data_IF_007505773092
#
_entry.id   IF_007505773092
#
_cell.length_a   1.000
_cell.length_b   1.000
_cell.length_c   1.000
_cell.angle_alpha   90.00
_cell.angle_beta   90.00
_cell.angle_gamma   90.00
#
_symmetry.space_group_name_H-M   'P 1'
#
loop_
_entity.id
_entity.type
_entity.pdbx_description
1 polymer ?
#
# COMPACT_ATOMS: atom_id res chain seq x y z
N UNK A 1 -1.24 -60.54 -49.53
CA UNK A 1 -1.05 -60.72 -48.02
C UNK A 1 0.23 -59.84 -47.95
N UNK A 2 -0.04 -58.62 -46.84
CA UNK A 2 0.76 -57.80 -46.24
C UNK A 2 1.73 -57.18 -47.17
N UNK A 3 1.92 -55.67 -47.74
CA UNK A 3 2.22 -54.64 -46.17
C UNK A 3 1.83 -53.20 -46.82
N UNK A 4 0.94 -52.61 -45.91
CA UNK A 4 0.71 -51.03 -45.96
C UNK A 4 1.77 -50.55 -45.27
N UNK A 5 2.79 -49.38 -45.61
CA UNK A 5 3.19 -48.09 -44.91
C UNK A 5 4.54 -47.95 -45.10
N UNK A 6 5.06 -47.03 -45.67
CA UNK A 6 4.03 -45.79 -45.57
C UNK A 6 5.07 -44.46 -46.56
N UNK A 7 4.24 -43.66 -47.82
CA UNK A 7 4.76 -42.83 -48.45
C UNK A 7 4.84 -41.38 -47.24
N UNK A 8 6.05 -41.28 -46.52
CA UNK A 8 5.97 -40.02 -45.72
C UNK A 8 5.00 -38.80 -46.77
N UNK A 9 4.05 -38.61 -46.08
CA UNK A 9 3.42 -37.37 -46.33
C UNK A 9 3.53 -37.00 -44.63
N UNK A 10 4.74 -35.58 -45.00
CA UNK A 10 4.87 -34.65 -43.79
C UNK A 10 3.10 -34.09 -43.67
N UNK A 11 2.74 -34.04 -41.49
CA UNK A 11 2.51 -33.07 -41.28
C UNK A 11 3.19 -32.17 -41.20
N UNK A 12 3.11 -30.93 -41.17
CA UNK A 12 4.00 -29.50 -41.15
C UNK A 12 3.71 -30.16 -39.47
N UNK A 13 5.56 -29.88 -38.79
CA UNK A 13 5.61 -29.26 -37.69
C UNK A 13 5.34 -28.20 -36.99
N UNK A 14 4.46 -28.36 -36.43
CA UNK A 14 4.16 -26.99 -35.11
C UNK A 14 5.23 -27.05 -34.67
N UNK A 15 6.89 -26.70 -34.85
CA UNK A 15 7.57 -26.05 -34.08
C UNK A 15 6.94 -25.22 -33.20
N UNK A 16 7.03 -25.64 -31.53
CA UNK A 16 6.82 -24.98 -30.73
C UNK A 16 8.57 -24.72 -30.50
N UNK A 17 9.53 -23.51 -31.05
CA UNK A 17 10.07 -22.98 -30.92
C UNK A 17 10.32 -22.50 -29.22
N UNK A 18 11.68 -22.66 -28.78
CA UNK A 18 12.09 -22.81 -27.48
C UNK A 18 11.46 -20.97 -26.96
N UNK A 19 10.57 -21.04 -25.97
CA UNK A 19 10.11 -19.93 -25.73
C UNK A 19 11.13 -18.60 -24.78
N UNK A 20 11.00 -17.71 -25.30
CA UNK A 20 11.66 -16.81 -24.01
C UNK A 20 10.96 -16.47 -22.83
N UNK A 21 11.65 -15.97 -22.22
CA UNK A 21 10.61 -15.59 -20.43
C UNK A 21 9.86 -14.44 -21.03
N UNK A 22 8.51 -15.42 -19.99
CA UNK A 22 7.47 -13.99 -20.14
C UNK A 22 6.12 -13.85 -21.58
N UNK A 23 6.05 -15.18 -22.14
CA UNK A 23 4.95 -15.14 -23.11
C UNK A 23 3.78 -15.86 -22.42
N UNK A 24 2.43 -15.39 -22.29
CA UNK A 24 1.52 -16.18 -21.73
C UNK A 24 0.68 -16.97 -23.33
N UNK A 25 0.82 -18.17 -22.88
CA UNK A 25 0.06 -19.47 -24.33
C UNK A 25 -0.97 -19.64 -23.78
N UNK A 26 -2.10 -19.54 -24.57
CA UNK A 26 -3.18 -20.71 -24.69
C UNK A 26 -3.48 -21.44 -25.29
N UNK A 27 -3.27 -22.66 -25.20
CA UNK A 27 -3.14 -24.07 -25.78
C UNK A 27 -4.25 -24.57 -25.92
N UNK A 28 -5.27 -24.33 -26.92
CA UNK A 28 -6.09 -26.10 -27.26
C UNK A 28 -5.50 -27.48 -27.27
N UNK A 29 -6.74 -27.62 -26.12
CA UNK A 29 -6.50 -29.08 -25.89
C UNK A 29 -6.60 -29.73 -27.19
N UNK A 30 -6.15 -30.83 -28.07
CA UNK A 30 -6.72 -31.38 -28.95
C UNK A 30 -7.69 -32.44 -28.65
N UNK A 31 -8.74 -32.30 -29.38
CA UNK A 31 -9.92 -33.13 -29.25
C UNK A 31 -10.85 -33.50 -28.11
N UNK A 32 -9.79 -32.21 -27.01
CA UNK A 32 -11.57 -31.66 -26.08
C UNK A 32 -12.58 -30.69 -25.94
N UNK A 33 -13.66 -31.09 -25.79
CA UNK A 33 -14.35 -29.96 -26.37
C UNK A 33 -15.67 -29.90 -24.87
N UNK A 34 -15.48 -28.40 -24.60
CA UNK A 34 -17.12 -28.61 -23.63
C UNK A 34 -18.44 -28.33 -23.98
N UNK A 35 -19.43 -28.36 -24.31
CA UNK A 35 -20.62 -28.89 -24.42
C UNK A 35 -21.74 -27.80 -23.69
N UNK A 36 -22.27 -27.38 -23.73
CA UNK A 36 -23.49 -27.22 -22.81
C UNK A 36 -24.78 -27.52 -23.05
N UNK A 37 -25.33 -28.51 -22.02
CA UNK A 37 -27.01 -29.07 -21.88
C UNK A 37 -27.39 -29.52 -23.38
N UNK A 38 -27.12 -30.74 -23.44
CA UNK A 38 -27.46 -31.35 -24.76
C UNK A 38 -28.17 -32.94 -24.58
N UNK A 39 -29.57 -33.36 -24.71
CA UNK A 39 -29.96 -34.41 -25.13
C UNK A 39 -29.16 -35.55 -25.08
N UNK A 40 -29.29 -36.87 -25.10
CA UNK A 40 -28.28 -38.08 -25.52
C UNK A 40 -28.20 -38.28 -26.93
N UNK A 41 -29.29 -37.92 -27.63
CA UNK A 41 -29.08 -37.76 -29.17
C UNK A 41 -28.14 -36.96 -29.72
N UNK A 42 -28.39 -35.68 -29.18
CA UNK A 42 -27.16 -34.36 -29.48
C UNK A 42 -25.55 -34.67 -28.94
N UNK A 43 -25.70 -35.45 -27.85
CA UNK A 43 -24.33 -35.89 -27.36
C UNK A 43 -23.74 -37.16 -28.56
N UNK A 44 -24.37 -37.95 -28.95
CA UNK A 44 -24.23 -38.71 -29.91
C UNK A 44 -23.46 -38.34 -31.43
N UNK A 45 -24.19 -37.66 -31.79
CA UNK A 45 -24.04 -36.54 -32.98
C UNK A 45 -22.70 -36.04 -32.25
N UNK A 46 -22.37 -35.31 -31.94
CA UNK A 46 -21.34 -33.96 -31.36
C UNK A 46 -19.74 -35.07 -31.21
N UNK A 47 -20.12 -36.15 -30.41
CA UNK A 47 -19.41 -37.46 -29.87
C UNK A 47 -18.62 -37.93 -31.40
N UNK A 48 -19.62 -38.33 -32.35
CA UNK A 48 -18.86 -38.58 -33.77
C UNK A 48 -18.26 -37.45 -34.39
N UNK A 49 -18.24 -36.40 -34.67
CA UNK A 49 -18.03 -35.22 -35.05
C UNK A 49 -16.41 -34.22 -34.43
N UNK A 50 -16.73 -34.50 -33.37
CA UNK A 50 -15.65 -33.77 -32.48
C UNK A 50 -14.40 -34.86 -31.39
N UNK A 51 -15.12 -36.23 -31.37
CA UNK A 51 -14.52 -36.90 -30.78
C UNK A 51 -14.77 -37.59 -29.22
N UNK A 52 -14.17 -38.41 -28.38
CA UNK A 52 -14.91 -38.31 -27.24
C UNK A 52 -14.97 -38.08 -26.08
N UNK A 53 -14.08 -36.88 -25.99
CA UNK A 53 -13.68 -36.75 -24.70
C UNK A 53 -14.48 -35.24 -24.76
N UNK A 54 -15.98 -35.31 -23.90
CA UNK A 54 -16.67 -34.40 -23.85
C UNK A 54 -17.07 -34.04 -22.80
N UNK A 55 -16.74 -32.51 -22.23
CA UNK A 55 -16.92 -32.37 -20.67
C UNK A 55 -18.73 -31.38 -20.82
N UNK A 56 -19.31 -31.58 -19.73
CA UNK A 56 -20.89 -31.52 -19.88
C UNK A 56 -21.21 -30.44 -18.81
N UNK A 57 -21.89 -29.36 -19.04
CA UNK A 57 -21.89 -28.24 -17.98
C UNK A 57 -23.81 -28.29 -18.02
N UNK A 58 -23.75 -27.32 -16.57
CA UNK A 58 -25.41 -27.54 -17.19
C UNK A 58 -25.33 -25.90 -16.86
N UNK A 59 -26.19 -25.74 -17.55
CA UNK A 59 -26.90 -23.94 -17.72
C UNK A 59 -28.08 -23.94 -17.67
N UNK A 60 -28.92 -22.64 -18.00
CA UNK A 60 -29.72 -22.19 -18.32
C UNK A 60 -30.57 -22.61 -19.65
N UNK A 61 -31.69 -22.48 -19.90
CA UNK A 61 -32.25 -23.75 -21.08
C UNK A 61 -32.05 -22.58 -22.13
N UNK A 62 -31.37 -21.02 -22.62
CA UNK A 62 -31.90 -20.22 -23.32
C UNK A 62 -30.74 -19.86 -24.01
N UNK A 63 -29.08 -20.74 -24.29
CA UNK A 63 -28.09 -20.66 -25.07
C UNK A 63 -28.16 -21.59 -26.16
N UNK A 64 -27.55 -21.40 -27.26
CA UNK A 64 -27.80 -22.17 -28.29
C UNK A 64 -27.14 -23.27 -28.15
N UNK A 65 -26.62 -24.41 -28.27
CA UNK A 65 -25.64 -25.39 -28.61
C UNK A 65 -24.65 -25.95 -29.77
N UNK A 66 -23.74 -24.86 -28.93
CA UNK A 66 -22.43 -24.92 -29.60
C UNK A 66 -20.70 -25.57 -28.80
N UNK A 67 -20.54 -27.12 -29.49
CA UNK A 67 -18.90 -27.10 -28.76
C UNK A 67 -17.63 -26.43 -28.98
N UNK A 68 -17.48 -25.79 -27.86
CA UNK A 68 -16.32 -25.35 -27.45
C UNK A 68 -15.08 -25.70 -27.28
N UNK A 69 -13.85 -25.52 -27.71
CA UNK A 69 -12.70 -26.13 -27.06
C UNK A 69 -12.31 -26.17 -25.93
N UNK A 70 -11.68 -27.06 -25.71
CA UNK A 70 -11.00 -27.02 -24.23
C UNK A 70 -9.56 -26.58 -24.00
N UNK A 71 -9.51 -25.51 -22.79
CA UNK A 71 -8.00 -25.06 -23.30
C UNK A 71 -7.65 -25.37 -21.97
N UNK A 72 -6.04 -25.94 -21.61
CA UNK A 72 -5.68 -25.88 -20.32
C UNK A 72 -4.63 -24.74 -20.58
N UNK A 73 -4.37 -24.14 -19.03
CA UNK A 73 -3.28 -23.40 -18.49
C UNK A 73 -2.27 -23.30 -18.08
N UNK A 74 -1.31 -23.40 -18.47
CA UNK A 74 -0.14 -23.73 -17.65
C UNK A 74 0.43 -22.38 -17.33
N UNK A 75 0.78 -22.48 -16.33
CA UNK A 75 1.62 -20.95 -15.35
C UNK A 75 1.60 -21.33 -14.15
N UNK A 76 2.73 -20.68 -13.35
CA UNK A 76 3.19 -20.76 -11.59
C UNK A 76 1.74 -19.61 -11.43
N UNK A 77 1.31 -20.66 -10.31
CA UNK A 77 0.04 -19.49 -9.08
C UNK A 77 0.59 -19.12 -8.11
N UNK A 78 2.37 -18.61 -7.70
CA UNK A 78 2.58 -18.22 -7.27
C UNK A 78 3.50 -16.56 -7.45
N UNK A 79 2.52 -15.73 -7.10
CA UNK A 79 2.95 -14.81 -7.29
C UNK A 79 3.16 -13.76 -5.71
N UNK A 80 3.14 -14.27 -5.12
CA UNK A 80 3.38 -13.63 -3.57
C UNK A 80 4.64 -13.19 -3.11
N UNK A 81 5.60 -12.75 -4.09
CA UNK A 81 6.60 -11.91 -3.51
C UNK A 81 6.76 -11.14 -4.95
N UNK A 82 6.46 -9.61 -4.61
CA UNK A 82 7.00 -8.58 -5.41
C UNK A 82 8.69 -8.91 -5.78
N UNK A 83 8.52 -8.49 -7.54
CA UNK A 83 9.78 -9.35 -8.35
C UNK A 83 10.49 -7.67 -8.55
N UNK A 84 10.60 -6.80 -7.60
CA UNK A 84 11.06 -5.64 -7.44
C UNK A 84 12.61 -5.52 -6.62
N UNK A 85 13.58 -5.04 -7.26
CA UNK A 85 15.20 -5.63 -6.72
C UNK A 85 15.26 -5.75 -5.42
N UNK A 86 14.64 -4.43 -5.10
CA UNK A 86 15.11 -4.34 -3.69
C UNK A 86 14.48 -4.61 -2.20
N UNK A 87 13.33 -5.58 -3.02
CA UNK A 87 12.03 -6.02 -1.97
C UNK A 87 12.94 -7.44 -0.73
N UNK A 88 13.79 -7.84 -1.26
CA UNK A 88 14.34 -8.55 -0.32
C UNK A 88 15.27 -7.77 0.49
N UNK A 89 15.76 -6.54 0.38
CA UNK A 89 16.27 -5.55 1.60
C UNK A 89 15.29 -5.01 2.42
N UNK A 90 14.14 -5.18 2.14
CA UNK A 90 13.05 -4.34 2.77
C UNK A 90 12.28 -5.28 4.48
N UNK A 91 13.26 -5.99 5.15
CA UNK A 91 13.05 -6.40 6.27
C UNK A 91 11.94 -5.91 7.17
N UNK A 92 11.07 -5.09 6.61
CA UNK A 92 10.23 -4.78 7.71
C UNK A 92 9.08 -5.75 7.47
N UNK A 93 8.92 -6.10 5.71
CA UNK A 93 7.65 -6.96 5.26
C UNK A 93 7.92 -8.24 5.89
N UNK A 94 8.31 -8.35 6.36
CA UNK A 94 9.12 -10.12 6.63
C UNK A 94 8.51 -9.81 8.25
N UNK A 95 8.98 -8.78 9.18
CA UNK A 95 8.77 -8.66 10.38
C UNK A 95 7.19 -8.35 10.15
N UNK A 96 6.55 -7.11 9.92
CA UNK A 96 4.90 -7.22 10.11
C UNK A 96 4.17 -8.40 9.15
N UNK A 97 4.60 -9.30 8.51
CA UNK A 97 3.89 -10.20 7.90
C UNK A 97 2.98 -9.71 6.80
N UNK A 98 3.88 -9.08 5.56
CA UNK A 98 3.10 -7.94 4.77
C UNK A 98 2.56 -8.96 3.82
N UNK A 99 3.27 -10.58 3.38
CA UNK A 99 3.33 -11.02 2.31
C UNK A 99 2.10 -11.80 2.67
N UNK A 100 2.12 -12.21 3.79
CA UNK A 100 0.48 -12.91 4.30
C UNK A 100 -0.86 -12.23 4.17
N UNK A 101 -0.31 -10.55 4.76
CA UNK A 101 -1.59 -9.97 4.54
C UNK A 101 -2.03 -9.42 3.63
N UNK A 102 -1.19 -9.65 2.12
CA UNK A 102 -1.22 -9.71 0.82
C UNK A 102 -2.38 -10.68 0.27
N UNK A 103 -2.05 -11.59 1.13
CA UNK A 103 -3.57 -12.74 0.81
C UNK A 103 -5.06 -12.36 1.06
N UNK A 104 -5.08 -11.25 2.06
CA UNK A 104 -6.28 -11.08 2.24
C UNK A 104 -6.19 -9.84 1.77
N UNK A 105 -5.85 -8.52 1.72
CA UNK A 105 -5.74 -7.72 1.10
C UNK A 105 -4.45 -6.84 0.44
N UNK A 106 -3.96 -6.08 -0.50
CA UNK A 106 -3.21 -5.16 -0.86
C UNK A 106 -3.36 -3.67 -0.81
N UNK A 107 -4.56 -3.59 0.12
CA UNK A 107 -5.48 -2.25 0.00
C UNK A 107 -6.31 -1.94 -1.04
N UNK A 108 -6.59 -0.69 -1.39
CA UNK A 108 -8.13 -0.20 -1.73
C UNK A 108 -7.61 1.27 -2.28
N UNK A 109 -7.44 1.47 -3.62
CA UNK A 109 -7.28 2.90 -4.08
C UNK A 109 -8.36 4.02 -3.85
N UNK A 110 -9.59 3.67 -3.17
CA UNK A 110 -10.67 4.63 -2.40
C UNK A 110 -10.02 4.76 -1.05
N UNK A 111 -8.78 4.47 -0.53
CA UNK A 111 -8.18 4.47 0.79
C UNK A 111 -7.51 5.65 0.65
N UNK A 112 -7.16 6.40 0.87
CA UNK A 112 -6.53 7.71 0.87
C UNK A 112 -5.98 7.93 1.84
N UNK A 113 -4.37 7.93 2.04
CA UNK A 113 -3.43 8.51 2.81
C UNK A 113 -3.36 9.33 3.22
N UNK A 114 -3.59 10.75 3.38
CA UNK A 114 -2.85 11.81 3.81
C UNK A 114 -1.53 12.00 3.82
N UNK A 115 -0.28 12.48 3.78
CA UNK A 115 1.22 12.44 3.49
C UNK A 115 1.67 14.10 4.13
N UNK A 116 1.61 14.45 5.71
CA UNK A 116 2.18 15.74 5.47
C UNK A 116 3.10 16.10 6.15
N UNK A 117 3.82 16.28 5.21
CA UNK A 117 5.21 16.47 5.29
C UNK A 117 5.99 17.69 4.35
N UNK A 118 7.59 17.82 3.82
CA UNK A 118 8.62 18.76 3.38
C UNK A 118 8.41 18.86 1.97
N UNK A 119 8.73 17.57 1.52
CA UNK A 119 8.58 17.58 -0.03
C UNK A 119 7.98 15.95 -0.40
N UNK A 120 7.78 16.04 -1.93
CA UNK A 120 7.55 14.81 -2.12
C UNK A 120 7.74 15.08 -4.06
N UNK A 121 8.68 14.05 -4.45
CA UNK A 121 9.23 13.90 -5.84
C UNK A 121 7.80 12.83 -6.55
N UNK A 122 6.84 13.65 -7.24
CA UNK A 122 6.17 13.24 -8.22
C UNK A 122 6.13 12.52 -9.06
N UNK A 123 7.09 12.77 -10.07
CA UNK A 123 7.44 12.12 -10.98
C UNK A 123 8.99 10.47 -10.57
N UNK A 124 8.88 10.15 -10.14
CA UNK A 124 9.62 9.12 -9.02
C UNK A 124 9.01 7.48 -9.23
N UNK A 125 9.56 6.96 -10.48
CA UNK A 125 9.13 5.97 -11.24
C UNK A 125 8.12 4.83 -10.18
N UNK A 126 9.05 4.63 -9.26
CA UNK A 126 8.07 3.50 -8.10
C UNK A 126 6.64 3.97 -7.42
N UNK A 127 6.42 5.52 -7.72
CA UNK A 127 5.51 5.96 -7.02
C UNK A 127 4.40 6.43 -8.04
N UNK A 128 4.47 5.96 -9.64
CA UNK A 128 4.00 6.50 -10.67
C UNK A 128 2.18 5.65 -10.52
N UNK A 129 1.71 6.42 -10.22
CA UNK A 129 0.30 5.50 -9.98
C UNK A 129 -0.06 5.61 -8.67
N UNK A 130 0.33 5.90 -7.56
CA UNK A 130 0.34 5.53 -6.49
C UNK A 130 0.08 7.55 -5.72
N UNK A 131 -0.26 8.60 -6.12
CA UNK A 131 -0.64 9.63 -6.09
C UNK A 131 -1.75 9.56 -6.28
N UNK A 132 -2.49 10.49 -5.07
CA UNK A 132 -4.28 10.55 -4.72
C UNK A 132 -4.33 11.77 -6.17
N UNK A 133 -5.44 11.79 -6.54
CA UNK A 133 -5.89 12.03 -7.95
C UNK A 133 -7.42 13.13 -7.30
N UNK A 134 -6.84 14.81 -7.63
CA UNK A 134 -8.27 15.19 -7.72
C UNK A 134 -8.98 15.36 -8.62
N UNK A 135 -9.58 15.12 -8.66
CA UNK A 135 -10.81 14.02 -9.83
C UNK A 135 -12.02 15.27 -10.74
N UNK A 136 -11.75 16.26 -9.62
CA UNK A 136 -13.10 17.99 -10.01
C UNK A 136 -11.68 18.46 -10.81
N UNK A 137 -10.40 18.73 -10.59
CA UNK A 137 -9.64 19.59 -11.45
C UNK A 137 -9.67 18.97 -12.76
N UNK A 138 -9.26 19.64 -13.66
CA UNK A 138 -8.16 19.64 -15.13
C UNK A 138 -6.68 20.30 -15.19
N UNK A 139 -6.19 19.28 -15.32
CA UNK A 139 -4.63 19.87 -15.05
C UNK A 139 -3.78 20.52 -15.70
N UNK A 140 -3.78 21.58 -15.05
CA UNK A 140 -2.83 22.56 -15.67
C UNK A 140 -3.78 23.80 -16.57
N UNK A 141 -5.04 24.02 -16.07
CA UNK A 141 -5.83 25.27 -17.08
C UNK A 141 -5.93 26.63 -16.16
N UNK A 142 -4.87 26.43 -14.84
CA UNK A 142 -4.87 27.83 -14.07
C UNK A 142 -5.79 28.34 -13.79
N UNK A 143 -7.19 27.17 -13.19
CA UNK A 143 -8.42 27.65 -12.74
C UNK A 143 -8.35 26.53 -11.17
N UNK A 144 -9.48 27.18 -10.59
CA UNK A 144 -9.74 26.36 -9.40
C UNK A 144 -11.01 25.89 -9.90
N UNK A 145 -11.19 24.26 -10.36
CA UNK A 145 -12.39 23.83 -11.37
C UNK A 145 -13.15 23.29 -10.42
N UNK A 146 -12.67 23.39 -9.06
CA UNK A 146 -13.98 22.80 -7.92
C UNK A 146 -14.16 23.69 -6.85
N UNK A 147 -13.90 25.11 -6.99
CA UNK A 147 -13.76 25.58 -6.17
C UNK A 147 -13.73 26.10 -4.62
N UNK A 148 -12.58 25.01 -4.53
CA UNK A 148 -11.85 24.36 -3.46
C UNK A 148 -10.77 25.84 -2.63
N UNK A 149 -10.53 26.69 -3.70
CA UNK A 149 -9.54 27.62 -3.25
C UNK A 149 -8.17 27.29 -3.68
N UNK A 150 -7.90 26.48 -4.11
CA UNK A 150 -6.58 25.71 -4.40
C UNK A 150 -6.62 25.49 -6.20
N UNK A 151 -5.85 26.41 -6.62
CA UNK A 151 -5.80 26.25 -8.34
C UNK A 151 -5.21 25.17 -8.72
N UNK A 152 -5.70 24.14 -9.62
CA UNK A 152 -4.79 22.98 -10.09
C UNK A 152 -4.24 22.00 -9.05
N UNK A 153 -4.71 21.87 -7.59
CA UNK A 153 -4.28 21.03 -6.94
C UNK A 153 -4.38 19.45 -7.40
N UNK A 154 -4.12 19.33 -8.58
CA UNK A 154 -4.12 17.42 -9.01
C UNK A 154 -3.95 16.60 -7.83
N UNK A 155 -2.79 16.67 -7.38
CA UNK A 155 -2.30 15.78 -6.55
C UNK A 155 -1.86 15.99 -5.22
N UNK A 156 -2.25 17.30 -4.54
CA UNK A 156 -2.39 17.84 -3.39
C UNK A 156 -1.38 19.43 -3.52
N UNK A 157 -1.07 19.71 -2.02
CA UNK A 157 -1.09 21.46 -2.34
C UNK A 157 0.16 21.47 -1.30
N UNK A 158 0.81 22.61 -1.65
CA UNK A 158 2.46 23.05 -0.71
C UNK A 158 1.60 24.22 -0.36
N UNK A 159 1.00 24.38 0.80
CA UNK A 159 0.74 25.41 1.52
C UNK A 159 1.89 26.55 2.11
N UNK A 160 3.13 25.96 1.71
CA UNK A 160 4.25 27.30 1.93
C UNK A 160 4.35 27.70 0.76
N UNK A 161 3.98 27.30 -0.26
CA UNK A 161 4.59 28.40 -1.86
C UNK A 161 3.10 29.22 -2.01
N UNK A 162 1.97 28.34 -1.46
CA UNK A 162 0.16 28.38 -2.27
C UNK A 162 0.16 28.11 -3.39
N UNK A 163 1.00 27.12 -3.75
CA UNK A 163 0.74 26.26 -5.19
C UNK A 163 0.58 24.87 -5.42
N UNK A 164 0.49 24.21 -6.51
CA UNK A 164 0.02 22.76 -7.06
C UNK A 164 1.27 21.93 -6.69
N UNK A 165 2.61 22.57 -6.63
CA UNK A 165 4.07 22.20 -6.71
C UNK A 165 4.59 21.82 -5.29
N UNK A 166 4.19 20.52 -5.11
CA UNK A 166 4.90 19.75 -3.69
C UNK A 166 5.82 19.15 -3.61
N UNK A 167 6.76 19.48 -4.72
CA UNK A 167 7.83 18.91 -4.80
C UNK A 167 9.17 19.80 -4.61
N UNK A 168 10.59 19.76 -3.68
CA UNK A 168 11.61 20.06 -3.68
C UNK A 168 13.05 19.59 -3.74
N UNK A 169 13.68 19.85 -4.13
CA UNK A 169 14.75 18.75 -4.63
C UNK A 169 15.96 18.76 -3.45
N UNK A 170 16.18 19.45 -2.04
CA UNK A 170 16.82 19.49 -1.33
C UNK A 170 16.74 18.57 -0.13
N UNK A 171 15.31 17.78 -0.54
CA UNK A 171 15.21 16.98 0.80
C UNK A 171 14.34 15.71 0.42
N UNK A 172 14.40 14.94 1.32
CA UNK A 172 13.67 13.42 1.08
C UNK A 172 13.31 12.85 1.76
N UNK A 173 12.33 13.27 2.85
CA UNK A 173 11.80 12.83 3.92
C UNK A 173 10.12 12.45 3.10
N UNK A 174 8.84 12.99 3.06
CA UNK A 174 7.96 13.09 2.43
C UNK A 174 8.14 11.84 1.00
N UNK A 175 8.54 11.73 0.65
CA UNK A 175 8.96 10.97 -0.76
C UNK A 175 9.44 9.67 0.08
N UNK A 176 10.29 9.50 0.90
CA UNK A 176 10.49 8.33 1.35
C UNK A 176 9.28 7.48 2.48
N UNK A 177 8.55 8.23 2.81
CA UNK A 177 7.03 8.04 3.97
C UNK A 177 6.55 7.16 3.10
N UNK A 178 5.68 8.20 1.70
CA UNK A 178 5.16 7.89 0.87
C UNK A 178 5.27 6.74 0.12
N UNK A 179 6.53 6.36 0.10
CA UNK A 179 6.81 4.83 -0.76
C UNK A 179 7.02 3.88 0.44
N UNK A 180 7.03 4.00 1.50
CA UNK A 180 6.61 2.87 2.94
C UNK A 180 5.61 2.84 2.37
N UNK A 181 4.58 3.18 1.96
CA UNK A 181 3.26 3.03 2.55
C UNK A 181 2.62 2.57 1.24
N UNK A 182 3.13 3.06 -0.29
CA UNK A 182 2.55 2.80 -1.23
C UNK A 182 2.98 2.26 -2.54
N UNK A 183 4.58 2.63 -2.58
CA UNK A 183 5.73 2.08 -3.89
C UNK A 183 5.24 0.99 -4.10
N UNK A 184 4.61 1.35 -5.60
CA UNK A 184 4.28 -0.22 -6.86
C UNK A 184 5.11 -1.28 -6.92
N UNK A 185 4.25 -2.21 -6.95
CA UNK A 185 4.69 -4.03 -7.04
C UNK A 185 5.04 -3.87 -8.38
N UNK A 186 5.60 -4.94 -8.66
CA UNK A 186 5.89 -5.76 -9.77
C UNK A 186 6.09 -4.88 -10.99
N UNK A 187 6.75 -3.73 -10.96
CA UNK A 187 7.22 -3.33 -11.64
C UNK A 187 8.83 -3.02 -12.17
N UNK A 188 9.48 -3.61 -11.41
CA UNK A 188 11.25 -4.40 -11.30
C UNK A 188 11.69 -3.32 -11.33
N UNK A 189 11.15 -2.00 -10.28
CA UNK A 189 12.20 -1.37 -9.63
C UNK A 189 12.02 -1.04 -8.46
N UNK A 190 13.04 -1.20 -7.81
CA UNK A 190 13.21 -0.23 -6.45
C UNK A 190 12.50 -1.48 -5.11
N UNK A 191 11.21 -0.99 -4.79
CA UNK A 191 10.83 -1.06 -3.46
C UNK A 191 9.40 -1.65 -3.64
N UNK A 192 8.50 -1.94 -1.83
CA UNK A 192 7.24 -1.76 -2.41
C UNK A 192 6.77 -1.25 -1.24
N UNK A 193 5.64 -0.50 -1.49
CA UNK A 193 4.87 0.14 -0.26
C UNK A 193 4.14 -1.01 0.68
N UNK A 194 3.64 -1.02 2.04
CA UNK A 194 2.82 -1.80 2.92
C UNK A 194 1.53 -1.89 1.92
N UNK A 195 0.42 -0.83 1.81
CA UNK A 195 -0.56 -0.72 1.34
C UNK A 195 -0.24 -0.70 -0.41
N UNK A 196 0.06 -1.10 -1.14
CA UNK A 196 0.64 -0.68 -2.48
C UNK A 196 -0.58 -0.52 -3.43
N UNK A 197 -1.91 -0.51 -3.23
CA UNK A 197 -2.92 -0.41 -4.14
C UNK A 197 -3.90 0.98 -3.62
N UNK A 198 -3.56 1.41 -1.75
CA UNK A 198 -3.89 2.64 -1.75
C UNK A 198 -3.74 3.72 -2.47
N UNK A 199 -3.71 5.14 -2.17
CA UNK A 199 -3.72 6.35 -2.29
C UNK A 199 -3.23 7.27 -1.57
N UNK A 200 -1.67 7.81 -2.12
CA UNK A 200 -0.76 8.70 -1.44
C UNK A 200 -1.22 10.39 -1.82
N UNK A 201 -1.85 11.16 -0.33
CA UNK A 201 -2.12 12.26 -0.79
C UNK A 201 -0.95 13.45 -0.16
N UNK A 202 0.31 13.93 -1.27
CA UNK A 202 1.14 14.61 -0.88
C UNK A 202 0.73 15.90 -0.12
N UNK A 203 0.96 16.14 0.71
CA UNK A 203 0.74 18.00 1.36
C UNK A 203 1.64 17.96 2.06
N UNK A 204 2.41 19.46 1.19
CA UNK A 204 3.80 20.28 2.01
C UNK A 204 3.00 21.42 2.64
N UNK A 205 4.09 21.19 3.94
CA UNK A 205 3.30 22.45 4.68
C UNK A 205 4.75 23.15 5.40
N UNK A 206 5.97 22.03 5.35
CA UNK A 206 7.29 22.72 5.74
C UNK A 206 7.80 22.50 5.21
N UNK A 207 9.78 23.54 5.60
CA UNK A 207 10.46 23.34 4.69
C UNK A 207 11.91 24.57 4.76
N UNK A 208 12.78 24.76 4.05
CA UNK A 208 13.92 25.57 4.52
C UNK A 208 12.97 26.83 3.87
N UNK A 209 12.32 27.46 3.33
CA UNK A 209 12.06 28.78 2.83
C UNK A 209 10.67 29.12 3.63
N UNK A 210 10.13 28.49 4.90
CA UNK A 210 8.81 29.02 5.61
C UNK A 210 8.90 28.77 6.54
N UNK A 211 8.34 29.98 7.38
CA UNK A 211 8.02 30.22 8.83
C UNK A 211 6.39 29.40 9.05
N UNK A 212 6.80 28.55 9.28
CA UNK A 212 5.06 27.61 10.07
C UNK A 212 4.58 28.31 10.89
N UNK A 213 3.32 27.94 11.10
CA UNK A 213 2.13 28.19 12.04
C UNK A 213 1.18 27.04 12.00
N UNK A 214 0.50 27.16 13.40
CA UNK A 214 -0.70 26.01 13.66
C UNK A 214 -1.93 26.40 12.69
N UNK A 215 -1.77 27.39 12.19
CA UNK A 215 -2.87 27.65 11.04
C UNK A 215 -2.68 27.07 10.35
N UNK A 216 -1.60 26.71 9.32
CA UNK A 216 -1.15 26.52 8.02
C UNK A 216 -1.75 24.35 8.30
N UNK A 217 -0.85 24.03 9.55
CA UNK A 217 -1.09 22.43 9.99
C UNK A 217 -2.50 22.11 10.42
N UNK A 218 -2.99 23.09 10.90
CA UNK A 218 -4.77 22.88 10.37
C UNK A 218 -5.66 23.15 9.50
N UNK A 219 -4.86 24.15 8.28
CA UNK A 219 -5.51 24.40 6.98
C UNK A 219 -4.81 22.65 6.67
N UNK A 220 -3.86 22.20 6.64
CA UNK A 220 -3.22 20.90 6.02
C UNK A 220 -4.21 19.87 6.28
N UNK A 221 -4.80 19.65 7.26
CA UNK A 221 -5.59 18.62 7.80
C UNK A 221 -6.97 18.74 7.37
N UNK A 222 -7.60 19.80 7.77
CA UNK A 222 -8.92 20.74 7.27
C UNK A 222 -8.93 19.68 5.17
N UNK A 223 -7.95 19.99 5.09
CA UNK A 223 -7.97 20.06 3.23
C UNK A 223 -7.79 18.48 3.43
N UNK A 224 -6.73 17.52 4.00
CA UNK A 224 -6.85 16.15 3.86
C UNK A 224 -8.18 15.32 4.33
N UNK A 225 -9.12 16.10 5.19
CA UNK A 225 -10.51 15.66 5.69
C UNK A 225 -11.47 15.53 4.65
N UNK A 226 -11.13 16.61 4.11
CA UNK A 226 -12.25 17.63 3.02
C UNK A 226 -12.55 17.15 1.63
N UNK A 227 -11.30 16.61 1.53
CA UNK A 227 -10.70 15.18 0.10
C UNK A 227 -10.29 14.20 0.01
N UNK A 228 -11.46 13.64 1.54
CA UNK A 228 -11.56 12.17 1.57
C UNK A 228 -10.75 11.31 2.34
N UNK A 229 -9.35 11.77 2.44
CA UNK A 229 -8.19 11.21 3.49
C UNK A 229 -9.15 10.51 4.53
N UNK A 230 -8.43 9.36 4.36
CA UNK A 230 -9.01 8.22 5.75
C UNK A 230 -7.89 8.30 6.78
N UNK A 231 -6.78 8.77 6.74
CA UNK A 231 -5.49 8.75 7.64
C UNK A 231 -4.75 9.89 7.12
N UNK A 232 -4.44 10.58 8.34
CA UNK A 232 -3.33 11.50 7.99
C UNK A 232 -2.02 10.70 8.91
N UNK A 233 -0.73 10.52 7.72
CA UNK A 233 0.09 10.19 8.72
C UNK A 233 1.50 11.62 9.03
N UNK A 234 1.75 12.03 9.81
CA UNK A 234 2.43 13.14 10.40
C UNK A 234 3.69 13.09 10.80
N UNK A 235 4.81 12.78 10.41
CA UNK A 235 6.46 13.02 10.47
C UNK A 235 7.56 13.61 11.02
N UNK A 236 6.78 14.40 11.79
CA UNK A 236 7.07 15.74 12.38
C UNK A 236 7.12 16.06 13.97
N UNK A 237 7.86 17.35 14.89
CA UNK A 237 7.44 16.92 15.98
C UNK A 237 6.44 18.31 16.08
N UNK A 238 5.62 17.58 16.95
CA UNK A 238 4.37 18.05 17.68
C UNK A 238 4.08 18.66 19.01
N UNK A 239 5.68 18.10 19.46
CA UNK A 239 5.83 18.26 20.86
C UNK A 239 5.43 20.41 21.71
N UNK A 240 5.13 21.01 20.81
CA UNK A 240 5.10 22.63 21.01
C UNK A 240 3.83 23.23 20.66
N UNK A 241 2.99 22.06 19.93
CA UNK A 241 1.47 22.27 19.87
C UNK A 241 0.55 22.08 20.73
N UNK A 242 0.90 20.95 21.29
CA UNK A 242 0.09 20.18 22.54
C UNK A 242 -0.80 21.02 23.37
N UNK A 243 -0.37 22.21 23.53
CA UNK A 243 -1.62 23.28 24.21
C UNK A 243 -1.96 24.15 23.15
N UNK A 244 -1.81 24.16 21.87
CA UNK A 244 -1.93 24.79 21.14
C UNK A 244 -3.46 24.66 20.45
N UNK A 245 -4.58 25.98 20.76
CA UNK A 245 -5.83 25.71 20.63
C UNK A 245 -6.10 24.95 19.35
N UNK A 246 -5.48 25.58 18.29
CA UNK A 246 -5.80 26.00 16.84
C UNK A 246 -5.45 24.76 16.10
N UNK A 247 -4.34 24.03 16.72
CA UNK A 247 -3.75 22.63 16.46
C UNK A 247 -4.64 21.48 16.95
N UNK A 248 -5.09 22.04 17.99
CA UNK A 248 -6.70 20.85 18.87
C UNK A 248 -7.66 20.90 18.22
N UNK A 249 -8.16 21.51 17.85
CA UNK A 249 -9.36 22.06 16.77
C UNK A 249 -8.87 20.72 15.47
N UNK A 250 -8.12 21.07 15.17
CA UNK A 250 -7.83 20.84 13.50
C UNK A 250 -8.19 19.15 14.19
N UNK A 251 -6.85 18.36 15.06
CA UNK A 251 -7.44 17.32 15.44
C UNK A 251 -8.67 16.65 15.99
N UNK A 252 -9.35 17.57 16.39
CA UNK A 252 -10.92 17.31 17.00
C UNK A 252 -12.12 17.04 15.26
N UNK A 253 -11.55 18.25 14.04
CA UNK A 253 -12.27 18.14 13.11
C UNK A 253 -11.95 16.67 12.49
N UNK A 254 -10.64 16.23 12.19
CA UNK A 254 -10.38 14.88 11.80
C UNK A 254 -10.81 13.95 12.70
N UNK A 255 -10.97 14.25 13.66
CA UNK A 255 -11.48 12.39 14.23
C UNK A 255 -13.06 12.45 14.52
N UNK A 256 -13.71 13.49 14.22
CA UNK A 256 -15.13 14.09 13.75
C UNK A 256 -15.68 13.45 12.86
N UNK A 257 -14.50 13.70 11.51
CA UNK A 257 -15.05 12.97 10.43
C UNK A 257 -14.36 11.57 10.12
N UNK A 258 -14.12 10.66 11.20
CA UNK A 258 -13.59 9.27 11.14
C UNK A 258 -12.57 9.19 10.49
N UNK A 259 -11.28 10.35 10.42
CA UNK A 259 -9.99 10.25 10.10
C UNK A 259 -9.24 9.99 11.39
N UNK A 260 -8.09 8.92 11.10
CA UNK A 260 -6.69 8.79 11.80
C UNK A 260 -6.14 9.31 11.68
N UNK A 261 -5.49 9.55 12.75
CA UNK A 261 -4.05 10.35 12.95
C UNK A 261 -2.82 9.92 13.20
N UNK A 262 -1.95 9.42 12.28
CA UNK A 262 -0.49 8.89 12.92
C UNK A 262 0.75 10.04 13.23
N UNK A 263 0.87 9.83 14.18
CA UNK A 263 2.77 10.81 14.46
C UNK A 263 3.48 9.94 14.93
N UNK A 264 4.83 10.47 14.56
CA UNK A 264 6.17 9.38 15.09
C UNK A 264 6.01 9.93 16.23
N UNK A 265 6.64 8.63 17.07
CA UNK A 265 6.59 9.11 18.47
C UNK A 265 8.04 10.42 18.64
N UNK A 266 8.64 10.11 17.98
CA UNK A 266 10.28 11.42 17.96
C UNK A 266 11.22 10.46 18.48
N UNK A 267 12.74 10.99 18.32
CA UNK A 267 13.65 10.58 18.00
C UNK A 267 14.43 10.98 19.16
N UNK A 268 14.39 11.51 20.24
CA UNK A 268 14.88 11.53 21.39
C UNK A 268 15.26 11.16 22.76
N UNK A 269 15.32 9.88 22.79
CA UNK A 269 15.04 8.67 23.84
C UNK A 269 14.33 9.61 25.01
N UNK A 270 13.19 9.93 24.87
CA UNK A 270 12.62 11.07 25.80
C UNK A 270 11.38 9.54 26.07
N UNK A 271 11.67 9.91 27.74
CA UNK A 271 10.70 9.32 28.20
C UNK A 271 9.29 10.12 28.79
N UNK A 272 7.82 9.83 28.14
CA UNK A 272 6.75 10.45 27.86
C UNK A 272 6.86 11.71 27.55
N UNK A 273 7.12 11.96 26.37
CA UNK A 273 7.23 13.60 25.16
C UNK A 273 6.12 14.36 25.54
N UNK A 274 6.13 15.40 25.07
CA UNK A 274 4.83 16.29 25.70
C UNK A 274 4.07 15.54 24.66
N UNK A 275 3.73 15.06 23.27
CA UNK A 275 2.58 14.64 22.39
C UNK A 275 2.15 14.31 22.76
N UNK A 276 2.67 12.89 24.18
CA UNK A 276 1.67 12.45 24.84
C UNK A 276 0.55 12.84 25.66
N UNK A 277 0.34 14.17 25.58
CA UNK A 277 -0.86 14.31 25.93
C UNK A 277 -2.04 14.62 24.70
N UNK A 278 -1.71 14.46 23.69
CA UNK A 278 -2.92 14.21 22.66
C UNK A 278 -3.12 12.92 22.02
N UNK A 279 -4.21 12.40 23.20
CA UNK A 279 -4.92 11.39 23.12
C UNK A 279 -5.46 10.42 21.92
N UNK A 280 -6.00 11.62 21.21
CA UNK A 280 -6.54 10.78 19.62
C UNK A 280 -5.39 10.91 18.59
N UNK A 281 -4.25 11.74 18.94
CA UNK A 281 -3.40 10.63 17.56
C UNK A 281 -2.48 9.31 18.33
N UNK A 282 -2.72 8.65 17.43
CA UNK A 282 -1.80 7.39 17.01
C UNK A 282 -0.54 7.70 17.33
N UNK A 283 0.54 7.35 18.22
CA UNK A 283 1.64 7.79 18.69
C UNK A 283 3.16 6.62 18.36
N UNK A 284 3.31 6.68 17.06
CA UNK A 284 4.41 5.12 16.90
C UNK A 284 5.79 5.37 17.06
N UNK A 285 6.12 4.55 18.13
CA UNK A 285 7.49 4.22 18.15
C UNK A 285 7.96 3.53 17.31
N UNK A 286 9.56 3.25 17.30
CA UNK A 286 10.57 2.89 16.37
C UNK A 286 11.02 1.63 17.10
N UNK A 287 11.03 0.79 16.46
CA UNK A 287 11.50 -1.39 16.42
C UNK A 287 12.37 -1.02 15.28
N UNK A 288 13.81 -1.49 15.70
CA UNK A 288 14.81 -2.81 14.64
C UNK A 288 14.24 -3.47 13.93
N UNK A 289 13.90 -3.30 12.30
CA UNK A 289 14.12 -4.00 11.67
C UNK A 289 15.14 -4.08 10.63
N UNK A 290 16.35 -5.51 11.51
CA UNK A 290 17.43 -5.89 10.59
C UNK A 290 17.64 -6.87 11.48
N UNK A 291 18.12 -7.84 10.38
CA UNK A 291 18.34 -9.18 11.10
C UNK A 291 19.26 -9.55 12.12
N UNK A 292 20.00 -8.32 12.57
CA UNK A 292 20.84 -7.93 13.82
C UNK A 292 19.82 -7.80 14.98
N UNK A 293 19.22 -8.49 16.18
CA UNK A 293 18.37 -7.70 17.35
C UNK A 293 16.95 -7.18 16.98
N UNK A 294 16.48 -7.49 16.27
CA UNK A 294 15.01 -7.28 15.91
C UNK A 294 13.92 -7.44 16.67
N UNK A 295 13.08 -6.14 16.81
CA UNK A 295 11.63 -6.10 17.60
C UNK A 295 12.67 -4.90 18.72
N UNK A 296 13.82 -5.12 19.07
CA UNK A 296 14.38 -4.39 20.14
C UNK A 296 14.11 -2.70 20.19
N UNK A 297 13.19 -1.88 21.08
CA UNK A 297 13.00 -0.35 20.39
C UNK A 297 14.20 0.06 20.16
N UNK A 298 14.28 1.21 19.17
CA UNK A 298 15.51 1.83 17.78
C UNK A 298 15.94 2.75 19.54
N UNK A 299 17.64 2.82 19.53
CA UNK A 299 17.80 3.44 20.44
C UNK A 299 17.34 4.67 20.78
N UNK A 300 17.18 5.71 19.59
CA UNK A 300 16.82 7.00 19.61
C UNK A 300 14.92 7.29 19.72
N UNK A 301 14.48 6.21 19.59
CA UNK A 301 12.77 5.93 19.76
C UNK A 301 12.46 7.06 21.42
N UNK A 302 11.70 7.83 21.45
CA UNK A 302 10.98 7.90 22.32
C UNK A 302 9.82 7.17 22.81
N UNK A 303 9.76 6.90 24.33
CA UNK A 303 8.94 5.61 24.59
C UNK A 303 8.04 6.61 25.95
N UNK A 304 6.83 5.67 26.17
CA UNK A 304 6.18 6.23 27.27
C UNK A 304 5.05 5.34 27.80
N UNK A 305 3.86 5.93 28.66
CA UNK A 305 2.63 5.37 28.56
C UNK A 305 1.34 5.90 27.46
N UNK A 306 1.86 6.88 27.21
CA UNK A 306 1.21 7.84 25.71
C UNK A 306 1.89 7.18 24.55
N UNK A 307 2.35 6.31 24.66
CA UNK A 307 2.91 5.59 23.44
C UNK A 307 1.85 4.31 22.71
N UNK A 308 1.16 4.36 21.63
CA UNK A 308 -0.05 3.62 21.80
C UNK A 308 0.85 2.51 20.58
N UNK A 309 1.74 2.28 20.11
CA UNK A 309 1.64 1.06 19.27
C UNK A 309 3.64 1.48 18.89
N UNK A 310 4.62 0.31 18.56
CA UNK A 310 5.67 0.10 18.06
C UNK A 310 5.19 -0.34 16.18
N UNK A 311 6.54 0.38 15.51
CA UNK A 311 6.76 -0.49 14.35
C UNK A 311 8.19 -0.10 13.86
N UNK A 312 8.35 -1.23 12.63
CA UNK A 312 9.67 -0.48 11.89
C UNK A 312 10.05 0.46 11.30
N UNK A 313 10.99 1.06 12.18
CA UNK A 313 11.69 2.29 11.94
C UNK A 313 13.51 2.65 11.72
N UNK A 314 13.79 1.62 12.16
CA UNK A 314 15.90 1.06 11.83
C UNK A 314 16.62 0.20 11.24
N UNK A 315 16.57 -0.20 10.25
CA UNK A 315 16.38 1.03 9.15
C UNK A 315 15.24 0.51 8.53
N UNK A 316 14.59 1.60 7.52
CA UNK A 316 13.80 1.17 6.49
C UNK A 316 14.30 1.91 5.11
N UNK A 317 14.41 0.82 4.27
CA UNK A 317 14.62 0.61 2.65
C UNK A 317 13.23 1.58 2.40
N UNK A 318 13.24 2.19 1.28
CA UNK A 318 12.06 3.30 0.65
C UNK A 318 12.55 4.04 -0.09
N UNK A 319 11.75 4.63 -1.42
CA UNK A 319 12.25 5.95 -2.20
C UNK A 319 12.91 6.84 -1.58
N UNK A 320 13.75 7.86 -2.54
CA UNK A 320 14.36 8.34 -2.17
C UNK A 320 14.32 10.21 -2.96
N UNK A 321 14.22 11.36 -2.62
CA UNK A 321 14.98 12.56 -3.62
C UNK A 321 15.93 13.03 -4.23
N UNK A 322 17.00 12.56 -3.71
CA UNK A 322 18.51 12.24 -3.67
C UNK A 322 18.99 12.76 -5.13
N UNK A 323 18.53 11.74 -6.08
CA UNK A 323 18.93 11.84 -7.51
C UNK A 323 17.45 10.81 -8.16
N UNK A 324 17.29 11.34 -9.38
CA UNK A 324 16.12 10.66 -9.98
C UNK A 324 15.90 9.08 -9.95
N UNK A 325 15.01 8.59 -9.77
CA UNK A 325 14.68 6.94 -9.18
C UNK A 325 15.51 6.60 -8.22
N UNK A 326 16.11 7.05 -6.90
CA UNK A 326 17.21 6.46 -6.11
C UNK A 326 15.99 5.72 -5.10
N UNK A 327 17.24 4.95 -4.26
CA UNK A 327 16.13 4.29 -3.21
C UNK A 327 17.13 4.59 -1.80
N UNK A 328 16.67 4.61 -0.60
CA UNK A 328 17.85 4.44 0.52
C UNK A 328 17.14 4.23 1.45
N UNK A 329 17.99 3.91 2.73
CA UNK A 329 17.86 3.32 4.32
C UNK A 329 17.77 4.35 4.98
N UNK A 330 16.57 5.01 5.64
CA UNK A 330 16.57 5.71 6.32
C UNK A 330 16.15 5.62 7.67
N UNK A 331 16.70 6.06 9.08
CA UNK A 331 15.93 5.45 10.42
C UNK A 331 15.35 6.63 11.10
N UNK A 332 14.21 6.54 11.87
CA UNK A 332 13.37 7.07 12.75
C UNK A 332 12.14 6.66 12.80
N UNK A 333 11.60 7.65 14.30
CA UNK A 333 10.18 7.32 14.09
C UNK A 333 9.10 7.62 13.04
N UNK A 334 9.70 8.63 12.32
CA UNK A 334 9.57 8.94 11.47
C UNK A 334 8.91 7.69 9.79
N UNK A 335 9.91 6.41 9.76
CA UNK A 335 9.55 5.74 9.32
C UNK A 335 8.81 4.53 9.95
N UNK A 336 8.79 4.52 11.46
CA UNK A 336 7.61 3.98 11.69
C UNK A 336 5.94 4.13 11.73
N UNK A 337 5.86 5.36 11.88
CA UNK A 337 5.18 5.86 11.43
C UNK A 337 3.51 5.75 10.30
N UNK A 338 4.59 5.83 9.10
CA UNK A 338 3.80 5.22 8.14
C UNK A 338 3.79 4.10 7.75
N UNK A 339 4.44 3.11 8.60
CA UNK A 339 4.46 1.53 8.66
C UNK A 339 2.98 1.18 9.49
N UNK A 340 2.80 2.10 10.48
CA UNK A 340 1.72 1.66 11.05
C UNK A 340 0.21 2.13 10.40
N UNK A 341 0.28 3.04 9.78
CA UNK A 341 -0.75 4.03 8.81
C UNK A 341 -0.99 3.25 7.67
N UNK A 342 0.05 2.54 7.14
CA UNK A 342 -0.29 1.59 5.66
C UNK A 342 -0.86 0.39 6.25
N UNK A 343 -1.16 -0.32 7.76
CA UNK A 343 -1.04 -1.29 7.90
C UNK A 343 -2.71 -0.91 8.28
N UNK A 344 -2.81 0.32 8.99
CA UNK A 344 -4.47 0.73 8.81
C UNK A 344 -5.32 0.67 7.84
N UNK A 345 -4.64 1.51 7.00
CA UNK A 345 -5.13 1.58 5.46
C UNK A 345 -5.28 0.11 4.49
N UNK A 346 -4.81 -1.42 5.31
CA UNK A 346 -4.71 -2.32 5.06
C UNK A 346 -6.25 -2.99 5.75
N UNK A 347 -6.52 -2.55 6.80
CA UNK A 347 -6.91 -2.76 7.88
C UNK A 347 -8.54 -2.85 6.93
N UNK A 348 -8.55 -1.45 6.73
CA UNK A 348 -9.94 -0.82 6.05
C UNK A 348 -9.75 -0.60 4.76
N UNK A 349 -9.03 -1.39 4.11
CA UNK A 349 -9.17 -1.92 2.66
C UNK A 349 -10.12 -3.36 2.93
N UNK A 350 -9.58 -4.36 4.36
CA UNK A 350 -10.21 -5.59 4.22
C UNK A 350 -11.36 -5.30 5.09
N UNK A 351 -11.91 -4.32 5.61
CA UNK A 351 -13.01 -4.16 6.32
C UNK A 351 -13.65 -2.69 6.35
N UNK A 352 -14.13 -2.16 4.72
CA UNK A 352 -14.31 -1.12 4.17
C UNK A 352 -15.55 -0.30 5.58
N UNK A 353 -16.70 -1.21 5.83
CA UNK A 353 -17.44 -0.48 6.75
C UNK A 353 -17.31 -0.19 8.50
N UNK A 354 -15.91 -0.80 9.02
CA UNK A 354 -15.28 -0.18 10.33
C UNK A 354 -15.40 1.08 10.20
N UNK A 355 -15.55 1.67 11.26
CA UNK A 355 -14.84 3.28 11.80
C UNK A 355 -13.75 3.16 12.11
N UNK A 356 -13.00 4.80 12.05
CA UNK A 356 -12.03 4.68 12.43
C UNK A 356 -11.36 4.34 14.08
N UNK A 357 -11.99 4.28 14.92
CA UNK A 357 -11.71 3.97 15.88
C UNK A 357 -11.88 2.24 15.91
N UNK A 358 -12.71 1.44 15.18
CA UNK A 358 -12.37 0.31 14.86
C UNK A 358 -11.12 -0.32 14.68
N UNK A 359 -11.24 0.80 14.01
CA UNK A 359 -9.57 0.22 12.55
C UNK A 359 -8.60 0.61 13.87
N UNK A 360 -8.87 1.49 14.53
CA UNK A 360 -7.76 1.45 15.85
C UNK A 360 -7.65 0.73 16.66
N UNK A 361 -8.98 -0.25 16.66
CA UNK A 361 -8.71 -1.09 17.75
C UNK A 361 -8.25 -2.70 17.48
N UNK A 362 -8.59 -2.98 16.15
CA UNK A 362 -7.96 -3.74 15.15
C UNK A 362 -6.58 -3.58 15.19
N UNK A 363 -6.11 -2.63 14.82
CA UNK A 363 -4.39 -2.27 14.77
C UNK A 363 -3.80 -2.79 16.43
N UNK A 364 -4.32 -2.56 16.91
CA UNK A 364 -3.81 -2.55 18.84
C UNK A 364 -4.27 -4.02 19.14
N UNK A 365 -5.13 -4.94 18.90
CA UNK A 365 -5.64 -6.05 18.95
C UNK A 365 -4.08 -7.11 17.57
N UNK A 366 -4.40 -6.57 16.46
CA UNK A 366 -3.11 -7.77 16.28
C UNK A 366 -1.60 -7.46 16.28
N UNK A 367 -1.79 -6.41 16.93
CA UNK A 367 0.06 -6.31 17.56
C UNK A 367 0.40 -6.99 17.90
N UNK A 368 1.71 -7.88 17.70
CA UNK A 368 3.25 -8.52 18.09
C UNK A 368 3.60 -7.96 19.92
N UNK A 369 3.27 -8.50 21.20
CA UNK A 369 4.13 -8.79 21.85
C UNK A 369 5.29 -8.72 21.68
N UNK A 370 6.05 -7.51 22.13
CA UNK A 370 7.72 -7.31 21.74
C UNK A 370 8.24 -7.15 23.66
N UNK A 371 7.47 -7.22 24.55
CA UNK A 371 7.86 -6.81 26.34
C UNK A 371 9.55 -7.57 26.29
N UNK A 372 9.17 -9.31 26.01
CA UNK A 372 10.65 -9.99 26.47
C UNK A 372 11.73 -9.57 25.70
N UNK A 373 11.42 -8.31 24.49
CA UNK A 373 12.90 -8.20 24.17
C UNK A 373 13.45 -6.61 24.42
N UNK A 374 12.35 -6.48 25.13
CA UNK A 374 12.65 -4.64 25.92
C UNK A 374 12.00 -4.48 27.15
N UNK A 375 12.85 -5.89 28.33
CA UNK A 375 12.57 -5.71 29.77
C UNK A 375 12.30 -4.30 30.48
N UNK A 376 13.68 -3.22 30.06
CA UNK A 376 13.52 -2.02 30.12
C UNK A 376 12.73 -0.98 30.32
N UNK A 377 11.47 -1.30 29.19
CA UNK A 377 10.97 -0.47 28.65
C UNK A 377 9.18 -0.70 28.91
N UNK A 378 8.58 -2.16 29.73
CA UNK A 378 8.13 -2.63 29.92
C UNK A 378 6.76 -1.68 30.04
N UNK A 379 5.41 -2.12 29.59
CA UNK A 379 4.60 -0.83 30.05
C UNK A 379 4.81 -0.22 29.08
N UNK A 380 5.49 0.21 28.22
CA UNK A 380 6.00 1.95 28.27
C UNK A 380 6.33 1.88 25.83
N UNK A 381 6.17 0.62 25.41
CA UNK A 381 5.92 0.36 23.92
C UNK A 381 4.75 0.15 23.06
N UNK A 382 3.71 0.69 24.39
CA UNK A 382 2.25 0.74 23.45
C UNK A 382 1.67 -0.92 23.26
N UNK A 383 1.02 -1.49 22.70
CA UNK A 383 0.27 -2.04 22.56
C UNK A 383 1.34 -3.42 21.43
N UNK A 384 2.53 -2.97 21.62
CA UNK A 384 3.66 -3.90 20.63
C UNK A 384 4.10 -3.14 19.52
N UNK A 385 4.70 -4.26 18.61
CA UNK A 385 4.92 -4.14 17.03
C UNK A 385 3.66 -4.62 16.52
N UNK A 386 3.26 -3.59 15.42
CA UNK A 386 2.13 -3.79 14.45
C UNK A 386 2.80 -4.91 13.65
N UNK A 387 1.53 -5.95 13.69
CA UNK A 387 1.30 -6.89 12.46
C UNK A 387 0.21 -6.56 11.26
N UNK A 388 0.75 -6.76 9.68
CA UNK A 388 -0.14 -6.75 9.21
C UNK A 388 -1.32 -7.47 8.89
N UNK A 389 -0.44 -9.02 8.62
CA UNK A 389 -1.47 -10.00 8.86
C UNK A 389 -2.88 -10.43 9.94
N UNK A 390 -2.08 -9.95 11.25
CA UNK A 390 -3.02 -10.36 12.63
C UNK A 390 -4.06 -9.55 12.05
N UNK A 391 -3.63 -7.71 11.77
CA UNK A 391 -4.83 -6.77 12.39
C UNK A 391 -5.72 -7.05 10.56
N UNK A 392 -5.41 -7.38 9.90
CA UNK A 392 -6.44 -7.32 8.74
C UNK A 392 -7.54 -8.67 8.73
N UNK A 393 -7.12 -9.91 9.36
CA UNK A 393 -7.80 -10.82 9.39
C UNK A 393 -8.95 -10.69 10.45
#
# INVERSE_FOLDING_TARGET
MKWISAIAIVPMLSWALPVKHGEHFRVQIPGEYIVKNIDQKSIQSIKRRLGKNLYLINAPESAEVEGWPNYAYYGNYMESTPNDEKFGDQYHHGMIQTLDAWNVTKGDSEIIVAVTDNEFRIDHEDMQGQWWTNKEEIPGNNIDDDNNGYVDDVHGWDFIANDNDVSEDTTTHGTHISGIIAAKPGNNLGVVGIAPNVKVMPLRWYGEQGRWTSAIVAETYHYAVDHGAKIINTSYNIDILVDDRVYLDAIQYAVSNDVLIFNSAGNNRKKDPARVKLEDIILVCSVKSSAWRPDRKSSFSNYGKGIDICAPGDPVLSTVNRKFNTYGSLYGTSMASPVAAAVAALIWSAHPNLSANEVKERLYMGADDIEEKNKKYKGMLGHGRVNAFKSVQ
#
